data_IF_159811611118
#
_entry.id   IF_159811611118
#
_cell.length_a   1.000
_cell.length_b   1.000
_cell.length_c   1.000
_cell.angle_alpha   90.00
_cell.angle_beta   90.00
_cell.angle_gamma   90.00
#
_symmetry.space_group_name_H-M   'P 1'
#
loop_
_entity.id
_entity.type
_entity.pdbx_description
1 polymer ?
#
# COMPACT_ATOMS: atom_id res chain seq x y z
N UNK A 1 11.73 -14.52 -3.44
CA UNK A 1 10.42 -14.19 -3.82
C UNK A 1 9.70 -13.47 -2.90
N UNK A 2 8.82 -13.96 -1.78
CA UNK A 2 7.65 -13.89 -1.00
C UNK A 2 8.24 -12.17 0.03
N UNK A 3 9.71 -12.15 0.01
CA UNK A 3 9.45 -10.79 0.76
C UNK A 3 10.13 -9.92 0.25
N UNK A 4 10.36 -10.30 -1.33
CA UNK A 4 10.80 -9.38 -2.44
C UNK A 4 9.69 -8.66 -3.06
N UNK A 5 8.25 -9.40 -2.85
CA UNK A 5 6.85 -8.69 -3.15
C UNK A 5 6.60 -8.06 -2.15
N UNK A 6 6.66 -8.72 -1.06
CA UNK A 6 6.43 -7.57 0.56
C UNK A 6 7.14 -6.33 0.30
N UNK A 7 8.20 -6.04 0.34
CA UNK A 7 8.96 -4.79 -0.02
C UNK A 7 8.13 -4.02 -1.03
N UNK A 8 7.86 -4.66 -2.32
CA UNK A 8 7.34 -3.97 -3.39
C UNK A 8 6.17 -3.37 -3.10
N UNK A 9 5.25 -4.02 -2.30
CA UNK A 9 3.67 -3.67 -1.88
C UNK A 9 3.81 -2.40 -1.10
N UNK A 10 4.91 -2.57 0.16
CA UNK A 10 5.47 -1.24 0.93
C UNK A 10 5.56 0.27 0.04
N UNK A 11 6.64 -0.10 -1.11
CA UNK A 11 6.90 0.95 -2.06
C UNK A 11 6.25 1.44 -2.15
N UNK A 12 5.13 0.32 -2.80
CA UNK A 12 4.03 0.75 -4.22
C UNK A 12 2.99 1.85 -2.47
N UNK A 13 2.46 1.21 -1.90
CA UNK A 13 1.86 2.21 -0.42
C UNK A 13 2.04 3.44 -0.50
N UNK A 14 3.59 3.44 0.04
CA UNK A 14 4.82 4.62 0.21
C UNK A 14 4.18 5.62 -1.03
N UNK A 15 4.69 5.30 -2.03
CA UNK A 15 4.54 6.10 -3.17
C UNK A 15 3.83 6.82 -3.33
N UNK A 16 1.96 5.93 -3.62
CA UNK A 16 0.80 6.60 -3.47
C UNK A 16 0.48 7.45 -2.26
N UNK A 17 0.96 7.36 -1.47
CA UNK A 17 0.25 8.33 -0.10
C UNK A 17 1.16 9.76 -0.76
N UNK A 18 2.02 9.50 -0.85
CA UNK A 18 3.07 10.58 -1.80
C UNK A 18 2.56 11.19 -3.01
N UNK A 19 1.93 10.60 -3.38
CA UNK A 19 1.02 11.45 -4.68
C UNK A 19 -0.10 12.02 -4.19
N UNK A 20 -0.90 11.00 -3.30
CA UNK A 20 -2.19 11.99 -2.96
C UNK A 20 -1.86 12.57 -1.70
N UNK A 21 -0.60 13.32 -1.30
CA UNK A 21 -0.26 14.52 -0.36
C UNK A 21 0.23 15.30 -1.69
N UNK A 22 0.82 15.38 -2.53
CA UNK A 22 1.34 16.45 -3.66
C UNK A 22 -0.02 16.42 -4.04
N UNK A 23 -1.08 15.70 -4.52
CA UNK A 23 -2.27 16.67 -5.40
C UNK A 23 -3.55 17.18 -3.87
N UNK A 24 -3.06 16.94 -2.75
CA UNK A 24 -3.50 17.72 -1.67
C UNK A 24 -2.67 19.36 -1.79
N UNK A 25 -1.77 18.90 -1.68
CA UNK A 25 -0.90 19.86 -1.62
C UNK A 25 -1.38 20.98 -3.04
N UNK A 26 -1.30 20.59 -4.31
CA UNK A 26 -1.51 21.37 -5.11
C UNK A 26 -2.95 21.86 -5.12
N UNK A 27 -3.92 20.75 -4.46
CA UNK A 27 -5.09 21.77 -4.74
C UNK A 27 -5.14 23.18 -3.65
N UNK A 28 -4.52 22.78 -2.57
CA UNK A 28 -4.70 24.08 -1.57
C UNK A 28 -3.97 25.10 -1.97
N UNK A 29 -2.59 24.95 -2.75
CA UNK A 29 -1.74 25.92 -3.45
C UNK A 29 -2.83 26.25 -4.68
N UNK A 30 -3.05 26.06 -5.38
CA UNK A 30 -4.65 26.22 -6.47
C UNK A 30 -5.59 27.19 -6.15
N UNK A 31 -6.02 26.98 -4.66
CA UNK A 31 -7.20 27.79 -3.65
C UNK A 31 -6.31 29.31 -3.58
N UNK A 32 -5.05 29.05 -2.98
CA UNK A 32 -4.25 30.02 -2.49
C UNK A 32 -3.95 31.31 -4.09
N UNK A 33 -3.56 30.96 -5.16
CA UNK A 33 -3.25 31.32 -6.05
C UNK A 33 -4.26 32.36 -6.85
N UNK A 34 -5.52 31.51 -6.65
CA UNK A 34 -6.77 32.06 -7.93
C UNK A 34 -7.09 33.03 -6.43
N UNK A 35 -6.58 33.21 -5.06
CA UNK A 35 -7.40 34.43 -3.84
C UNK A 35 -6.05 35.27 -4.52
N UNK A 36 -4.79 35.22 -4.55
CA UNK A 36 -3.92 35.98 -4.82
C UNK A 36 -4.31 36.86 -6.35
N UNK A 37 -4.26 35.75 -7.40
CA UNK A 37 -5.01 36.67 -8.94
C UNK A 37 -5.94 37.63 -8.53
N UNK A 38 -7.13 36.99 -7.49
CA UNK A 38 -8.10 38.40 -7.60
C UNK A 38 -7.45 39.04 -6.76
N UNK A 39 -6.84 39.19 -5.76
CA UNK A 39 -6.37 40.43 -4.80
C UNK A 39 -5.60 41.46 -5.51
N UNK A 40 -4.51 40.69 -6.23
CA UNK A 40 -3.52 41.52 -7.42
C UNK A 40 -4.23 42.28 -8.42
N UNK A 41 -5.47 41.36 -8.90
CA UNK A 41 -6.92 42.19 -10.16
C UNK A 41 -7.09 43.53 -9.24
N UNK A 42 -7.78 43.06 -7.98
CA UNK A 42 -8.23 44.26 -7.28
C UNK A 42 -7.55 45.35 -6.77
N UNK A 43 -6.12 45.29 -6.27
CA UNK A 43 -5.27 46.17 -6.33
C UNK A 43 -4.54 47.12 -7.59
N UNK A 44 -4.56 46.42 -8.54
CA UNK A 44 -4.16 47.12 -9.60
C UNK A 44 -5.70 48.24 -10.50
N UNK A 45 -6.64 47.46 -10.10
CA UNK A 45 -7.79 48.25 -10.41
C UNK A 45 -8.17 49.09 -9.30
N UNK A 46 -7.72 49.44 -8.02
CA UNK A 46 -7.68 50.81 -7.24
C UNK A 46 -6.59 51.53 -7.43
N UNK A 47 -5.19 50.84 -8.48
CA UNK A 47 -3.98 51.86 -8.41
C UNK A 47 -4.82 52.81 -9.75
N UNK A 48 -4.81 51.81 -9.98
CA UNK A 48 -5.35 52.71 -12.13
C UNK A 48 -6.64 53.54 -11.73
N UNK A 49 -7.57 53.44 -11.41
CA UNK A 49 -8.72 54.09 -10.98
C UNK A 49 -7.77 55.83 -9.87
N UNK A 50 -6.91 55.12 -9.06
CA UNK A 50 -6.64 56.63 -8.20
C UNK A 50 -5.37 56.89 -8.87
N UNK A 51 -5.14 56.60 -9.74
CA UNK A 51 -4.08 57.43 -11.06
C UNK A 51 -4.84 58.46 -11.83
N UNK A 52 -6.12 57.69 -12.18
CA UNK A 52 -7.08 58.55 -13.49
C UNK A 52 -7.64 59.26 -12.75
N UNK A 53 -8.30 59.15 -11.25
CA UNK A 53 -9.10 60.29 -10.77
C UNK A 53 -8.06 61.40 -9.88
N UNK A 54 -6.61 60.90 -9.86
CA UNK A 54 -5.77 62.06 -9.47
C UNK A 54 -4.87 62.60 -10.83
N UNK A 55 -5.05 62.61 -12.03
CA UNK A 55 -5.07 63.14 -12.84
C UNK A 55 -6.03 63.65 -13.57
N UNK A 56 -7.35 63.54 -13.62
CA UNK A 56 -8.13 64.17 -14.49
C UNK A 56 -8.49 65.31 -13.35
N UNK A 57 -7.91 65.47 -11.79
CA UNK A 57 -8.44 66.91 -11.00
C UNK A 57 -7.30 67.27 -11.33
N UNK A 58 -5.96 66.78 -11.48
CA UNK A 58 -4.42 68.07 -11.60
C UNK A 58 -4.72 68.29 -12.92
N UNK A 59 -5.03 67.83 -13.84
CA UNK A 59 -5.02 68.62 -15.39
C UNK A 59 -6.30 68.59 -15.93
N UNK A 60 -7.39 68.41 -15.61
CA UNK A 60 -8.57 68.45 -16.34
C UNK A 60 -9.23 69.45 -16.58
N UNK A 61 -9.89 70.12 -17.82
CA UNK A 61 -10.88 70.67 -17.83
C UNK A 61 -11.98 70.75 -16.95
N UNK A 62 -12.68 71.83 -17.04
CA UNK A 62 -13.88 72.13 -15.99
C UNK A 62 -14.91 71.02 -16.08
N UNK A 63 -15.04 71.27 -17.41
CA UNK A 63 -16.32 70.39 -17.97
C UNK A 63 -15.70 69.10 -17.99
N UNK A 64 -14.26 68.45 -18.42
CA UNK A 64 -14.02 67.27 -18.37
C UNK A 64 -13.68 66.97 -16.92
N UNK A 65 -14.05 67.61 -15.24
CA UNK A 65 -13.76 67.42 -14.46
C UNK A 65 -15.04 67.36 -13.67
N UNK A 66 -16.26 67.70 -14.46
CA UNK A 66 -17.74 67.75 -13.87
C UNK A 66 -18.23 65.91 -14.06
N UNK A 67 -17.46 65.56 -16.19
CA UNK A 67 -18.14 64.46 -15.98
C UNK A 67 -17.60 62.92 -15.84
N UNK A 68 -16.20 63.30 -15.22
CA UNK A 68 -15.46 62.42 -14.68
C UNK A 68 -15.11 62.45 -12.70
N UNK A 69 -16.08 63.62 -12.73
CA UNK A 69 -16.43 63.47 -11.10
C UNK A 69 -17.84 62.45 -10.88
N UNK A 70 -18.50 62.47 -11.54
CA UNK A 70 -19.71 61.25 -11.24
C UNK A 70 -19.38 60.08 -11.43
N UNK A 71 -18.13 59.66 -12.76
CA UNK A 71 -18.16 58.18 -13.29
C UNK A 71 -16.61 58.15 -11.62
N UNK A 72 -15.98 58.89 -11.00
CA UNK A 72 -15.02 58.26 -10.00
C UNK A 72 -16.28 58.02 -8.89
N UNK A 73 -17.27 58.83 -8.64
CA UNK A 73 -18.06 58.71 -7.00
C UNK A 73 -18.49 57.45 -7.39
N UNK A 74 -19.21 57.35 -8.83
CA UNK A 74 -19.57 55.91 -8.67
C UNK A 74 -18.73 54.74 -8.81
N UNK A 75 -17.01 54.95 -8.73
CA UNK A 75 -16.20 53.50 -8.66
C UNK A 75 -16.19 53.85 -7.38
N UNK A 76 -15.73 55.12 -6.84
CA UNK A 76 -15.64 55.31 -4.86
C UNK A 76 -16.66 54.29 -4.21
N UNK A 77 -18.09 54.19 -4.62
CA UNK A 77 -18.95 53.51 -4.14
C UNK A 77 -18.91 52.19 -4.26
N UNK A 78 -18.31 51.72 -5.19
CA UNK A 78 -18.43 50.43 -6.02
C UNK A 78 -17.13 49.77 -4.93
N UNK A 79 -15.94 50.77 -4.78
CA UNK A 79 -14.92 50.41 -3.86
C UNK A 79 -15.32 49.87 -2.46
N UNK A 80 -15.74 51.58 -1.54
CA UNK A 80 -16.54 51.39 -0.30
C UNK A 80 -16.85 50.12 -0.45
N UNK A 81 -18.08 49.72 -1.35
CA UNK A 81 -19.00 48.29 -0.67
C UNK A 81 -18.33 47.26 -1.09
N UNK A 82 -16.81 47.06 -2.00
CA UNK A 82 -15.90 45.94 -2.48
C UNK A 82 -15.44 44.85 -0.79
N UNK A 83 -16.26 43.92 -0.48
CA UNK A 83 -15.77 42.93 0.69
C UNK A 83 -14.65 42.11 -0.26
N UNK A 84 -13.30 42.37 0.49
CA UNK A 84 -12.13 41.57 -0.18
C UNK A 84 -11.80 40.42 0.94
N UNK A 85 -11.63 39.32 0.72
CA UNK A 85 -11.50 38.13 2.17
C UNK A 85 -9.98 38.58 1.85
N UNK A 86 -9.37 39.30 3.54
CA UNK A 86 -7.81 39.24 3.93
C UNK A 86 -6.91 38.11 4.06
N UNK A 87 -8.06 37.10 4.89
CA UNK A 87 -7.51 35.88 5.41
C UNK A 87 -7.30 34.82 3.85
N UNK A 88 -6.36 33.85 4.46
CA UNK A 88 -6.23 32.72 3.60
C UNK A 88 -7.50 31.75 3.86
N UNK A 89 -8.09 31.67 2.48
CA UNK A 89 -9.06 31.09 1.99
C UNK A 89 -9.16 29.56 2.46
N UNK A 90 -8.02 28.70 2.39
CA UNK A 90 -7.23 27.50 2.71
C UNK A 90 -6.50 27.65 3.94
N UNK A 91 -6.25 26.89 4.55
CA UNK A 91 -5.55 25.96 5.74
C UNK A 91 -4.53 25.11 5.55
N UNK A 92 -3.50 25.26 6.55
CA UNK A 92 -2.57 24.60 6.69
C UNK A 92 -2.51 22.94 6.94
N UNK A 93 -3.63 22.42 6.99
CA UNK A 93 -4.02 20.81 7.99
C UNK A 93 -3.97 19.88 7.05
N UNK A 94 -2.65 18.79 7.26
CA UNK A 94 -2.20 18.05 6.53
C UNK A 94 -1.92 16.91 7.82
N UNK A 95 -2.14 16.00 8.13
CA UNK A 95 -2.07 15.00 8.63
C UNK A 95 -1.95 13.48 8.27
N UNK A 96 -0.79 13.10 8.70
CA UNK A 96 -0.42 11.15 8.73
C UNK A 96 -1.33 10.88 9.76
N UNK A 97 -2.02 9.75 9.92
CA UNK A 97 -2.33 8.98 10.56
C UNK A 97 -2.13 7.64 10.44
N UNK A 98 -1.26 7.34 11.62
CA UNK A 98 -0.71 5.75 11.00
C UNK A 98 -1.11 4.35 12.01
N UNK A 99 -2.74 4.84 12.58
CA UNK A 99 -3.44 3.63 13.64
C UNK A 99 -2.89 1.95 13.33
N UNK A 100 -2.83 1.74 11.85
CA UNK A 100 -2.46 0.51 11.53
C UNK A 100 -1.27 0.42 11.45
N UNK A 101 0.14 0.76 11.69
CA UNK A 101 1.31 0.35 11.47
C UNK A 101 1.77 -0.53 12.60
N UNK A 102 1.81 -0.60 13.48
CA UNK A 102 1.98 -1.12 14.63
C UNK A 102 1.39 -2.37 14.29
N UNK A 103 0.39 -3.26 13.75
CA UNK A 103 -0.92 -4.24 13.00
C UNK A 103 0.35 -4.67 11.46
N UNK A 104 0.59 -4.06 10.92
CA UNK A 104 1.60 -3.82 9.57
C UNK A 104 2.77 -4.20 10.10
N UNK A 105 3.25 -3.95 10.81
CA UNK A 105 4.77 -4.44 11.62
C UNK A 105 4.63 -5.71 11.87
N UNK A 106 3.91 -6.36 12.82
CA UNK A 106 3.43 -7.48 13.60
C UNK A 106 3.02 -8.59 12.69
N UNK A 107 2.23 -8.38 11.94
CA UNK A 107 2.22 -8.87 10.49
C UNK A 107 3.36 -9.45 9.52
N UNK A 108 4.03 -8.52 9.28
CA UNK A 108 5.30 -8.55 8.96
C UNK A 108 6.56 -9.61 9.32
N UNK A 109 6.35 -8.88 10.75
CA UNK A 109 7.22 -10.13 11.34
C UNK A 109 7.02 -11.61 11.69
N UNK A 110 5.61 -11.78 11.43
CA UNK A 110 5.02 -13.15 11.50
C UNK A 110 5.28 -14.04 9.92
N UNK A 111 5.63 -12.70 9.30
CA UNK A 111 6.61 -13.96 7.55
C UNK A 111 7.21 -14.80 7.85
N UNK A 112 6.72 -16.28 7.48
CA UNK A 112 8.05 -17.15 7.56
C UNK A 112 8.15 -18.12 8.87
N UNK A 113 8.59 -19.26 8.72
CA UNK A 113 8.89 -19.98 9.85
C UNK A 113 9.75 -20.96 9.37
N UNK A 114 10.96 -20.80 9.91
CA UNK A 114 11.96 -21.94 9.19
C UNK A 114 11.66 -23.57 10.02
N UNK A 115 11.63 -24.52 9.02
CA UNK A 115 10.63 -25.72 9.65
C UNK A 115 12.02 -26.58 8.98
N UNK A 116 12.70 -27.54 10.25
CA UNK A 116 13.92 -28.06 9.51
C UNK A 116 13.74 -29.55 10.50
N UNK A 117 14.33 -30.65 9.92
CA UNK A 117 13.96 -31.67 10.02
C UNK A 117 15.78 -32.67 10.85
N UNK A 118 15.76 -33.30 11.83
CA UNK A 118 17.27 -34.24 11.73
C UNK A 118 17.37 -35.45 11.02
N UNK A 119 16.00 -35.73 9.95
CA UNK A 119 15.46 -37.23 9.43
C UNK A 119 16.56 -37.48 8.39
N UNK A 120 17.00 -38.53 8.64
CA UNK A 120 18.11 -38.90 7.68
C UNK A 120 18.02 -40.17 7.05
N UNK A 121 17.87 -39.89 5.79
CA UNK A 121 16.40 -41.32 4.61
C UNK A 121 17.56 -42.78 4.86
N UNK A 122 18.37 -42.47 4.85
CA UNK A 122 19.26 -43.84 5.07
C UNK A 122 19.42 -44.64 6.69
N UNK A 123 19.10 -43.93 7.46
CA UNK A 123 18.52 -44.39 8.96
C UNK A 123 17.37 -44.85 9.08
N UNK A 124 16.54 -44.10 8.10
CA UNK A 124 14.81 -44.03 8.16
C UNK A 124 14.73 -45.59 7.83
N UNK A 125 13.39 -46.42 8.61
CA UNK A 125 12.87 -47.80 8.09
C UNK A 125 11.63 -47.28 7.63
N UNK A 126 11.39 -48.67 6.53
CA UNK A 126 10.03 -48.78 6.17
C UNK A 126 9.74 -50.61 6.22
N UNK A 127 8.72 -50.56 7.18
CA UNK A 127 8.10 -51.38 7.48
C UNK A 127 6.90 -51.79 6.99
N UNK A 128 6.50 -52.82 6.39
CA UNK A 128 4.74 -53.62 5.83
C UNK A 128 4.32 -54.37 4.99
N UNK A 129 3.37 -55.35 4.96
CA UNK A 129 3.00 -56.01 3.96
C UNK A 129 3.22 -55.79 2.66
N UNK A 130 3.04 -54.55 1.84
CA UNK A 130 2.69 -53.50 1.27
C UNK A 130 4.06 -53.25 0.64
N UNK A 131 5.49 -53.85 1.40
CA UNK A 131 6.34 -53.65 0.87
C UNK A 131 7.03 -54.90 -0.08
N UNK A 132 6.50 -55.65 0.63
CA UNK A 132 6.63 -57.33 0.22
C UNK A 132 5.92 -57.80 -1.05
N UNK A 133 5.07 -57.96 -0.89
CA UNK A 133 3.44 -58.03 -1.76
C UNK A 133 2.26 -56.60 -1.66
N UNK A 134 2.60 -56.32 -3.21
CA UNK A 134 1.51 -55.05 -3.78
C UNK A 134 0.29 -55.74 -4.73
N UNK A 135 -0.61 -55.81 -4.58
CA UNK A 135 -1.64 -56.39 -5.39
C UNK A 135 -2.31 -55.15 -5.71
N UNK A 136 -2.86 -55.08 -7.22
CA UNK A 136 -3.89 -54.16 -8.24
C UNK A 136 -5.09 -54.30 -7.15
N UNK A 137 -5.42 -53.07 -7.49
CA UNK A 137 -6.73 -52.60 -6.60
C UNK A 137 -6.74 -53.40 -4.80
N UNK A 138 -5.78 -53.13 -4.38
CA UNK A 138 -5.49 -53.80 -2.86
C UNK A 138 -5.02 -52.87 -2.04
N UNK A 139 -5.35 -52.19 -1.08
CA UNK A 139 -5.03 -51.56 -0.12
C UNK A 139 -4.03 -52.01 0.61
N UNK A 140 -2.70 -51.41 0.53
CA UNK A 140 -2.25 -52.06 1.65
C UNK A 140 -0.85 -50.55 2.39
N UNK A 141 -0.73 -51.47 3.58
CA UNK A 141 -0.48 -50.47 4.82
C UNK A 141 1.66 -50.40 4.28
N UNK A 142 2.13 -49.26 4.61
CA UNK A 142 3.64 -48.94 4.67
C UNK A 142 3.84 -48.46 6.00
N UNK A 143 4.51 -48.61 7.30
CA UNK A 143 4.92 -47.52 8.20
C UNK A 143 6.25 -47.58 7.92
N UNK A 144 6.70 -45.98 7.37
CA UNK A 144 7.91 -45.23 7.71
C UNK A 144 8.11 -44.93 8.49
N UNK A 145 9.52 -44.98 9.39
CA UNK A 145 10.04 -44.67 10.69
C UNK A 145 10.78 -43.84 10.09
N UNK A 146 10.71 -42.15 10.56
CA UNK A 146 11.94 -41.28 10.62
C UNK A 146 12.88 -41.87 11.44
N UNK A 147 14.20 -41.72 11.43
CA UNK A 147 15.15 -41.89 12.34
C UNK A 147 16.51 -40.64 12.14
N UNK A 148 16.93 -40.20 12.95
CA UNK A 148 18.00 -39.44 12.73
C UNK A 148 19.26 -40.30 12.68
N UNK A 149 20.71 -39.64 12.78
CA UNK A 149 22.30 -40.08 12.25
C UNK A 149 22.47 -40.67 13.49
N UNK A 150 21.43 -40.95 14.49
CA UNK A 150 22.18 -42.21 15.73
C UNK A 150 20.87 -42.47 16.08
N UNK A 151 20.10 -43.31 14.84
CA UNK A 151 18.66 -43.73 14.65
C UNK A 151 17.76 -43.94 15.55
N UNK A 152 17.65 -42.80 15.98
CA UNK A 152 16.41 -42.05 16.84
C UNK A 152 15.31 -41.68 16.26
N UNK A 153 14.19 -42.16 16.95
CA UNK A 153 12.98 -41.62 16.21
C UNK A 153 12.84 -40.58 16.18
N UNK A 154 12.52 -39.52 15.24
CA UNK A 154 12.62 -37.90 14.25
C UNK A 154 10.65 -38.08 14.54
N UNK A 155 10.60 -37.10 15.32
CA UNK A 155 9.33 -37.25 15.50
C UNK A 155 8.80 -35.18 13.91
N UNK A 156 7.09 -35.38 13.34
CA UNK A 156 7.21 -33.62 12.78
C UNK A 156 8.21 -33.69 11.44
N UNK A 157 8.94 -35.57 10.93
CA UNK A 157 9.63 -35.42 9.84
C UNK A 157 8.70 -34.85 8.42
N UNK A 158 9.32 -34.47 7.50
CA UNK A 158 8.69 -34.35 6.06
C UNK A 158 9.33 -35.01 5.03
N UNK A 159 8.50 -36.12 4.71
CA UNK A 159 8.63 -37.16 3.71
C UNK A 159 8.35 -37.15 2.36
N UNK A 160 8.83 -36.87 1.17
CA UNK A 160 8.29 -37.57 0.04
C UNK A 160 8.36 -39.29 -0.30
N UNK A 161 7.77 -39.57 -0.59
CA UNK A 161 7.66 -41.22 -0.98
C UNK A 161 7.32 -41.12 -2.23
N UNK A 162 8.25 -42.23 -3.20
CA UNK A 162 7.98 -42.12 -4.22
C UNK A 162 8.61 -43.90 -4.44
N UNK A 163 7.37 -45.15 -4.99
CA UNK A 163 7.15 -46.70 -4.96
C UNK A 163 7.75 -46.78 -6.53
N UNK A 164 8.76 -46.94 -6.82
CA UNK A 164 9.85 -47.58 -7.82
C UNK A 164 9.99 -48.85 -8.15
N UNK A 165 9.32 -49.59 -8.97
CA UNK A 165 9.23 -50.58 -9.65
C UNK A 165 9.50 -50.84 -11.02
N UNK A 166 10.20 -52.29 -11.80
CA UNK A 166 10.71 -51.88 -12.89
C UNK A 166 10.08 -51.76 -14.58
N UNK A 167 8.57 -51.59 -13.59
CA UNK A 167 7.83 -50.47 -15.08
C UNK A 167 6.89 -49.46 -14.84
N UNK A 168 7.22 -49.18 -13.31
CA UNK A 168 5.80 -48.00 -12.90
C UNK A 168 6.68 -47.57 -11.78
N UNK A 169 6.17 -45.65 -11.93
CA UNK A 169 6.92 -45.09 -10.64
C UNK A 169 5.68 -44.28 -10.11
N UNK A 170 5.44 -43.75 -8.61
CA UNK A 170 4.22 -43.66 -8.26
C UNK A 170 4.75 -42.96 -6.78
N UNK A 171 3.57 -42.25 -6.63
CA UNK A 171 3.75 -41.08 -5.43
C UNK A 171 2.24 -41.30 -4.88
N UNK A 172 2.55 -41.74 -3.60
CA UNK A 172 1.21 -41.96 -2.77
C UNK A 172 1.05 -40.87 -2.08
N UNK A 173 -0.26 -40.85 -1.84
CA UNK A 173 -0.79 -39.66 -0.67
C UNK A 173 -0.39 -40.74 0.68
N UNK A 174 0.61 -39.47 1.40
CA UNK A 174 0.97 -39.49 2.67
C UNK A 174 -0.15 -39.14 3.60
N UNK A 175 -0.42 -40.25 4.45
CA UNK A 175 -1.00 -39.40 6.31
C UNK A 175 0.05 -39.46 7.52
N UNK A 176 0.09 -38.13 7.63
CA UNK A 176 1.47 -38.34 8.97
C UNK A 176 0.51 -38.50 10.54
N UNK A 177 0.55 -39.21 11.47
CA UNK A 177 0.46 -39.22 12.32
C UNK A 177 1.30 -38.99 13.31
N UNK A 178 1.80 -38.10 13.53
CA UNK A 178 2.36 -37.37 14.37
C UNK A 178 3.38 -37.69 15.44
N UNK A 179 3.76 -39.26 15.25
CA UNK A 179 4.44 -39.64 16.30
C UNK A 179 5.53 -40.47 15.69
N UNK A 180 6.01 -39.99 14.20
CA UNK A 180 7.23 -40.25 13.68
C UNK A 180 7.07 -41.45 13.00
N UNK A 181 5.58 -41.90 12.29
CA UNK A 181 5.07 -42.81 11.51
C UNK A 181 4.33 -42.47 10.60
N UNK A 182 4.03 -42.92 9.63
CA UNK A 182 3.35 -42.33 8.58
C UNK A 182 2.64 -43.82 7.24
N UNK A 183 1.47 -43.50 7.27
CA UNK A 183 0.18 -43.85 6.76
C UNK A 183 0.12 -43.91 5.90
N UNK A 184 -0.26 -44.85 4.47
CA UNK A 184 -0.62 -44.32 3.10
C UNK A 184 -2.15 -44.17 3.68
N UNK A 185 -2.65 -43.02 2.94
CA UNK A 185 -4.24 -42.71 2.59
C UNK A 185 -4.73 -43.76 1.42
N UNK A 186 -6.01 -43.92 1.24
CA UNK A 186 -6.45 -45.24 0.10
C UNK A 186 -6.65 -44.79 -1.44
N UNK A 187 -6.41 -45.40 -2.63
CA UNK A 187 -6.62 -44.86 -3.82
C UNK A 187 -7.79 -44.68 -4.24
N UNK A 188 -8.69 -43.44 -4.86
CA UNK A 188 -9.88 -43.40 -5.67
C UNK A 188 -9.42 -44.39 -6.64
#
# INVERSE_FOLDING_TARGET
ECFHNLEQAIAKRKSQLIEELDKITAKKRQVLEEQKALLDMCLSNITVNSEFTQNALCYGSETEIILVTKQIAEKLEDLATMRIQKMPEENSFILFEAEDAESAKSAILKVGTLISNSAVAHECTAVGEGLKLCRINKQTLVVVTAKDRHSQIVRDAVFDVELISSEFSWKPKIADQKNGTYHRGPYK
#
